data_IF_625133917663
#
_entry.id   IF_625133917663
#
_cell.length_a   1.000
_cell.length_b   1.000
_cell.length_c   1.000
_cell.angle_alpha   90.00
_cell.angle_beta   90.00
_cell.angle_gamma   90.00
#
_symmetry.space_group_name_H-M   'P 1'
#
loop_
_entity.id
_entity.type
_entity.pdbx_description
1 polymer ?
#
# COMPACT_ATOMS: atom_id res chain seq x y z
N UNK A 1 -14.06 13.08 1.45
CA UNK A 1 -12.63 13.85 0.96
C UNK A 1 -12.35 14.51 -0.12
N UNK A 2 -11.73 15.60 -0.11
CA UNK A 2 -11.09 16.62 -1.82
C UNK A 2 -9.60 16.62 -1.20
N UNK A 3 -8.67 16.58 -2.50
CA UNK A 3 -7.57 17.27 -2.72
C UNK A 3 -6.95 18.40 -2.99
N UNK A 4 -5.84 18.96 -2.74
CA UNK A 4 -5.44 20.54 -3.32
C UNK A 4 -5.93 20.55 -4.82
N UNK A 5 -6.18 19.60 -5.45
CA UNK A 5 -6.07 19.52 -7.02
C UNK A 5 -8.05 18.98 -7.46
N UNK A 6 -8.69 19.41 -6.49
CA UNK A 6 -10.09 19.31 -6.01
C UNK A 6 -10.68 17.73 -6.98
N UNK A 7 -9.85 16.81 -6.16
CA UNK A 7 -9.90 15.25 -6.81
C UNK A 7 -10.88 14.51 -5.17
N UNK A 8 -11.75 13.87 -5.62
CA UNK A 8 -12.76 13.17 -4.85
C UNK A 8 -12.08 11.94 -4.56
N UNK A 9 -11.31 11.75 -3.49
CA UNK A 9 -10.93 10.37 -3.27
C UNK A 9 -12.12 9.66 -2.93
N UNK A 10 -12.02 8.48 -3.73
CA UNK A 10 -13.42 7.16 -3.75
C UNK A 10 -12.80 6.00 -3.49
N UNK A 11 -10.94 6.03 -2.95
CA UNK A 11 -10.64 4.16 -3.25
C UNK A 11 -9.26 4.50 -2.54
N UNK A 12 -9.25 3.51 -1.30
CA UNK A 12 -8.12 3.28 -1.21
C UNK A 12 -7.19 1.84 -1.74
N UNK A 13 -6.00 2.04 -2.08
CA UNK A 13 -5.05 1.03 -2.23
C UNK A 13 -4.45 0.57 -1.11
N UNK A 14 -4.08 -0.78 -0.73
CA UNK A 14 -3.64 -1.30 0.32
C UNK A 14 -2.17 -2.53 0.14
N UNK A 15 -1.21 -1.89 -0.10
CA UNK A 15 -0.40 -2.61 -0.07
C UNK A 15 0.09 -3.77 0.97
N UNK A 16 -0.51 -4.90 1.02
CA UNK A 16 0.27 -5.86 1.65
C UNK A 16 1.69 -6.66 1.77
N UNK A 17 2.25 -6.47 1.14
CA UNK A 17 3.64 -7.85 1.18
C UNK A 17 4.10 -6.99 -0.06
N UNK A 18 5.90 -6.60 -0.30
CA UNK A 18 6.93 -6.19 -1.12
C UNK A 18 6.94 -7.46 -2.16
N UNK A 19 6.57 -8.83 -1.39
CA UNK A 19 7.49 -9.90 -1.84
C UNK A 19 6.43 -10.45 -3.02
N UNK A 20 7.20 -10.93 -4.43
CA UNK A 20 6.68 -11.27 -5.50
C UNK A 20 7.37 -12.22 -6.05
N UNK A 21 6.58 -13.16 -6.55
CA UNK A 21 7.29 -14.70 -7.24
C UNK A 21 7.61 -14.62 -8.80
N UNK A 22 7.39 -13.13 -9.08
CA UNK A 22 8.20 -12.71 -10.53
C UNK A 22 9.22 -11.47 -10.26
N UNK A 23 10.49 -11.62 -11.41
CA UNK A 23 10.95 -10.31 -11.92
C UNK A 23 10.86 -9.79 -12.92
N UNK A 24 9.43 -9.03 -13.10
CA UNK A 24 9.18 -8.55 -13.99
C UNK A 24 10.17 -7.48 -14.63
N UNK A 25 10.70 -7.24 -15.78
CA UNK A 25 11.95 -6.14 -15.69
C UNK A 25 11.65 -4.96 -15.72
N UNK A 26 10.11 -4.49 -16.14
CA UNK A 26 9.52 -2.66 -15.68
C UNK A 26 9.19 -2.74 -14.23
N UNK A 27 9.19 -3.71 -13.60
CA UNK A 27 8.65 -3.65 -11.95
C UNK A 27 9.91 -3.97 -11.13
N UNK A 28 10.39 -5.03 -11.24
CA UNK A 28 11.40 -5.75 -10.35
C UNK A 28 12.84 -5.38 -11.44
N UNK A 29 13.64 -4.79 -11.59
CA UNK A 29 15.06 -4.74 -13.00
C UNK A 29 15.85 -5.77 -11.74
N UNK A 30 16.79 -6.43 -12.79
CA UNK A 30 17.90 -6.94 -12.52
C UNK A 30 18.84 -6.13 -11.15
N UNK A 31 19.00 -6.81 -9.97
CA UNK A 31 19.41 -6.11 -9.33
C UNK A 31 17.97 -5.96 -7.98
N UNK A 32 16.81 -6.51 -8.13
CA UNK A 32 15.79 -6.18 -7.00
C UNK A 32 15.61 -4.83 -6.79
N UNK A 33 14.56 -4.76 -5.81
CA UNK A 33 14.31 -3.80 -4.84
C UNK A 33 14.40 -4.45 -3.55
N UNK A 34 15.48 -3.42 -2.59
CA UNK A 34 15.48 -3.70 -0.93
C UNK A 34 13.80 -4.43 -0.51
N UNK A 35 13.91 -5.21 -0.13
CA UNK A 35 13.12 -5.96 0.47
C UNK A 35 12.49 -5.65 2.27
N UNK A 36 11.56 -5.25 2.36
CA UNK A 36 11.29 -4.52 3.94
C UNK A 36 11.35 -5.56 5.18
N UNK A 37 12.32 -5.13 5.84
CA UNK A 37 11.98 -6.35 7.36
C UNK A 37 10.28 -6.62 7.60
N UNK A 38 10.59 -7.87 8.01
CA UNK A 38 8.74 -8.10 8.65
C UNK A 38 8.22 -7.37 9.66
N UNK A 39 9.04 -6.25 10.40
CA UNK A 39 8.43 -5.67 11.47
C UNK A 39 8.04 -4.23 11.02
N UNK A 40 8.30 -3.87 9.76
CA UNK A 40 8.20 -2.85 8.76
C UNK A 40 6.70 -2.85 8.31
N UNK A 41 6.73 -3.82 8.19
CA UNK A 41 5.32 -4.30 7.43
C UNK A 41 4.05 -4.37 8.87
N UNK A 42 2.71 -3.63 7.75
CA UNK A 42 2.10 -3.63 9.02
C UNK A 42 0.93 -4.38 9.47
N UNK A 43 0.93 -5.07 10.17
CA UNK A 43 0.31 -5.89 10.91
C UNK A 43 -1.44 -5.36 10.33
N UNK A 44 -1.93 -7.25 10.34
CA UNK A 44 -3.41 -7.05 10.27
C UNK A 44 -4.69 -6.59 10.50
N UNK A 45 -4.14 -6.04 11.80
CA UNK A 45 -4.45 -5.43 13.14
C UNK A 45 -4.56 -3.86 12.82
N UNK A 46 -3.53 -3.29 12.54
CA UNK A 46 -3.07 -1.85 11.98
C UNK A 46 -4.10 -1.79 10.59
N UNK A 47 -3.76 -2.65 9.48
CA UNK A 47 -4.24 -2.40 8.43
C UNK A 47 -5.99 -2.19 8.51
N UNK A 48 -6.43 -3.09 9.31
CA UNK A 48 -7.79 -2.87 9.36
C UNK A 48 -8.46 -1.46 10.19
N UNK A 49 -7.46 -1.44 11.21
CA UNK A 49 -8.01 0.00 12.30
C UNK A 49 -7.76 1.19 10.88
N UNK A 50 -6.85 0.90 10.03
CA UNK A 50 -6.65 2.13 8.71
C UNK A 50 -7.99 2.26 8.22
N UNK A 51 -7.80 1.12 7.41
CA UNK A 51 -9.32 1.58 6.42
C UNK A 51 -10.72 1.80 7.78
N UNK A 52 -11.02 0.98 8.41
CA UNK A 52 -12.18 1.49 9.00
C UNK A 52 -11.80 2.89 9.13
N UNK A 53 -11.30 4.00 9.60
CA UNK A 53 -11.09 5.52 9.70
C UNK A 53 -10.98 5.69 7.91
N UNK A 54 -10.29 5.09 6.74
CA UNK A 54 -10.47 5.62 5.88
C UNK A 54 -11.61 5.73 5.55
N UNK A 55 -12.19 4.69 5.65
CA UNK A 55 -13.81 4.92 5.23
C UNK A 55 -15.39 5.42 5.44
N UNK A 56 -14.44 5.70 7.15
CA UNK A 56 -15.66 7.08 7.97
C UNK A 56 -15.42 8.43 7.05
N UNK A 57 -14.11 8.61 6.59
CA UNK A 57 -14.07 9.85 6.03
C UNK A 57 -14.53 9.88 4.45
N UNK A 58 -14.87 9.24 4.06
CA UNK A 58 -15.50 9.26 2.52
C UNK A 58 -17.11 10.09 2.41
#
# INVERSE_FOLDING_TARGET
MIDKHSRKISYLRVSVTDLCNLRCVYCMPPGGSELSDRDEILSFEEILKIIKHGVSLV
#
